data_IF_501552712182
#
_entry.id   IF_501552712182
#
_cell.length_a   1.000
_cell.length_b   1.000
_cell.length_c   1.000
_cell.angle_alpha   90.00
_cell.angle_beta   90.00
_cell.angle_gamma   90.00
#
_symmetry.space_group_name_H-M   'P 1'
#
loop_
_entity.id
_entity.type
_entity.pdbx_description
1 polymer ?
#
# COMPACT_ATOMS: atom_id res chain seq x y z
N UNK A 1 0.14 -3.14 -0.03
CA UNK A 1 0.05 -1.94 -1.22
C UNK A 1 1.54 -2.25 -1.43
N UNK A 2 2.58 -1.57 -0.58
CA UNK A 2 4.53 -1.97 -0.90
C UNK A 2 4.89 -3.43 -1.74
N UNK A 3 4.11 -4.53 -1.28
CA UNK A 3 4.64 -5.58 -1.73
C UNK A 3 4.16 -5.81 -3.43
N UNK A 4 2.96 -5.14 -3.35
CA UNK A 4 2.69 -5.13 -5.29
C UNK A 4 3.54 -4.58 -5.89
N UNK A 5 4.23 -3.13 -5.18
CA UNK A 5 4.85 -2.07 -6.28
C UNK A 5 6.16 -3.08 -6.58
N UNK A 6 6.89 -3.43 -5.47
CA UNK A 6 7.94 -4.77 -5.52
C UNK A 6 7.51 -5.45 -6.45
N UNK A 7 6.18 -6.69 -6.64
CA UNK A 7 6.25 -7.40 -7.31
C UNK A 7 6.56 -6.83 -8.78
N UNK A 8 5.55 -5.77 -9.06
CA UNK A 8 5.53 -5.65 -10.37
C UNK A 8 7.02 -4.64 -10.55
N UNK A 9 7.57 -4.75 -9.74
CA UNK A 9 9.18 -3.80 -10.27
C UNK A 9 10.18 -5.25 -10.38
N UNK A 10 9.66 -6.40 -10.16
CA UNK A 10 10.53 -7.61 -10.39
C UNK A 10 11.31 -7.99 -8.98
N UNK A 11 11.79 -7.55 -8.19
CA UNK A 11 12.04 -7.54 -7.05
C UNK A 11 11.47 -8.32 -6.04
N UNK A 12 12.21 -8.73 -5.13
CA UNK A 12 11.86 -9.26 -3.74
C UNK A 12 11.40 -8.41 -3.05
N UNK A 13 9.90 -8.69 -3.03
CA UNK A 13 9.14 -8.07 -2.77
C UNK A 13 8.91 -8.57 -1.04
N UNK A 14 9.16 -10.05 -0.56
CA UNK A 14 9.35 -9.94 0.93
C UNK A 14 10.46 -9.43 1.62
N UNK A 15 11.51 -9.67 0.77
CA UNK A 15 12.71 -8.79 1.89
C UNK A 15 12.55 -7.42 1.57
N UNK A 16 11.69 -6.88 0.42
CA UNK A 16 12.16 -5.07 1.06
C UNK A 16 11.15 -4.75 1.40
N UNK A 17 9.87 -5.26 1.65
CA UNK A 17 9.03 -5.16 2.50
C UNK A 17 9.74 -5.33 4.23
N UNK A 18 10.21 -6.16 4.40
CA UNK A 18 10.98 -7.06 5.78
C UNK A 18 11.53 -5.31 6.12
N UNK A 19 12.82 -5.49 5.15
CA UNK A 19 13.35 -4.05 5.43
C UNK A 19 12.61 -2.96 5.82
N UNK A 20 11.72 -2.37 4.62
CA UNK A 20 10.72 -1.19 4.87
C UNK A 20 9.87 -1.25 6.56
N UNK A 21 9.60 -2.35 6.87
CA UNK A 21 8.91 -2.36 8.08
C UNK A 21 10.23 -2.28 9.37
N UNK A 22 11.57 -2.62 8.96
CA UNK A 22 12.23 -2.78 10.39
C UNK A 22 12.73 -0.95 10.50
N UNK A 23 12.61 -0.49 9.02
CA UNK A 23 12.73 1.31 9.04
C UNK A 23 11.75 1.55 9.76
N UNK A 24 10.66 1.31 9.64
CA UNK A 24 9.70 2.08 10.42
C UNK A 24 9.52 1.89 11.66
N UNK A 25 10.09 0.62 12.11
CA UNK A 25 10.14 0.96 13.79
C UNK A 25 10.98 1.23 14.33
N UNK A 26 12.15 2.03 13.14
CA UNK A 26 13.20 2.80 13.98
C UNK A 26 12.88 4.30 13.68
N UNK A 27 11.48 4.39 13.62
CA UNK A 27 11.16 5.88 13.88
C UNK A 27 11.38 6.57 12.11
N UNK A 28 11.52 5.91 11.13
CA UNK A 28 11.68 6.20 9.97
C UNK A 28 10.93 6.42 9.34
N UNK A 29 9.64 7.12 9.19
CA UNK A 29 8.60 7.21 8.83
C UNK A 29 8.42 7.69 7.86
N UNK A 30 9.43 8.34 6.87
CA UNK A 30 9.26 8.87 5.45
C UNK A 30 10.17 7.92 4.40
N UNK A 31 10.50 6.52 4.84
CA UNK A 31 10.91 5.56 4.54
C UNK A 31 10.02 4.92 3.46
N UNK A 32 10.16 4.59 2.37
CA UNK A 32 9.77 3.82 1.26
C UNK A 32 10.49 2.80 0.49
N UNK A 33 9.75 2.60 -0.57
CA UNK A 33 10.27 1.76 -1.64
C UNK A 33 10.76 2.93 -2.93
N UNK A 34 11.95 2.68 -2.99
CA UNK A 34 12.90 3.25 -4.16
C UNK A 34 13.40 1.89 -5.04
N UNK A 35 11.90 1.94 -6.51
CA UNK A 35 12.02 1.24 -7.57
C UNK A 35 13.36 1.41 -8.08
N UNK A 36 14.00 2.31 -8.49
CA UNK A 36 15.25 2.93 -9.31
C UNK A 36 16.49 2.40 -9.04
N UNK A 37 16.69 1.80 -7.63
CA UNK A 37 17.76 1.43 -6.55
C UNK A 37 17.15 -0.09 -6.35
N UNK A 38 15.98 -0.49 -6.23
CA UNK A 38 15.58 -1.51 -5.66
C UNK A 38 15.93 -1.40 -4.18
N UNK A 39 15.76 -0.84 -3.43
CA UNK A 39 16.29 -0.94 -2.11
C UNK A 39 15.21 0.08 -1.66
N UNK A 40 15.39 0.37 -0.11
CA UNK A 40 14.85 1.53 0.53
C UNK A 40 15.10 2.44 0.90
N UNK A 41 14.91 3.89 0.66
CA UNK A 41 14.72 5.16 0.76
C UNK A 41 14.30 5.99 1.28
N UNK A 42 15.06 7.06 1.85
CA UNK A 42 13.89 8.26 2.12
C UNK A 42 13.29 9.23 1.20
N UNK A 43 11.72 8.39 1.08
CA UNK A 43 10.88 9.26 0.12
C UNK A 43 11.17 10.95 -0.27
N UNK A 44 11.27 11.52 1.26
CA UNK A 44 10.88 12.98 1.26
C UNK A 44 12.77 13.64 0.78
N UNK A 45 13.79 12.98 0.92
CA UNK A 45 14.63 13.10 0.27
C UNK A 45 14.58 12.83 -2.00
N UNK A 46 14.09 11.60 -1.85
CA UNK A 46 13.61 11.33 -3.21
C UNK A 46 12.58 12.54 -3.67
N UNK A 47 11.47 13.23 -3.49
CA UNK A 47 11.01 14.36 -3.43
C UNK A 47 9.74 13.56 -4.32
N UNK A 48 9.66 12.21 -3.61
CA UNK A 48 8.32 11.70 -3.87
C UNK A 48 7.45 11.39 -2.75
N UNK A 49 6.55 12.36 -3.58
CA UNK A 49 5.12 13.26 -2.12
C UNK A 49 4.03 12.74 -3.22
N UNK A 50 2.76 12.81 -2.41
CA UNK A 50 1.16 11.93 -3.09
C UNK A 50 0.78 13.16 -2.31
N UNK A 51 -0.80 13.25 -2.58
CA UNK A 51 -1.49 14.08 -2.46
C UNK A 51 -2.54 13.22 -1.49
N UNK A 52 -2.34 14.44 0.04
CA UNK A 52 -2.94 13.62 1.61
C UNK A 52 -4.14 13.33 1.18
N UNK A 53 -5.27 14.18 0.29
CA UNK A 53 -6.48 13.91 0.02
C UNK A 53 -6.84 12.21 -0.99
N UNK A 54 -5.45 12.07 -1.68
CA UNK A 54 -5.76 11.35 -2.40
C UNK A 54 -5.82 9.36 -1.29
N UNK A 55 -4.57 9.82 -0.25
CA UNK A 55 -4.37 8.62 0.21
C UNK A 55 -5.35 8.35 1.48
N UNK A 56 -6.13 9.33 1.76
CA UNK A 56 -6.92 9.74 3.25
C UNK A 56 -8.51 9.21 1.83
N UNK A 57 -8.58 9.77 0.77
CA UNK A 57 -9.94 8.78 0.52
C UNK A 57 -9.34 7.47 0.09
N UNK A 58 -8.76 6.84 -0.62
CA UNK A 58 -8.12 5.73 -0.51
C UNK A 58 -8.94 4.42 0.38
N UNK A 59 -8.02 4.99 1.74
CA UNK A 59 -8.20 4.20 3.24
C UNK A 59 -9.90 4.64 3.32
N UNK A 60 -10.75 5.53 3.29
CA UNK A 60 -12.00 5.13 3.66
C UNK A 60 -13.04 4.73 2.58
N UNK A 61 -12.49 4.48 0.90
CA UNK A 61 -13.29 4.47 0.38
C UNK A 61 -13.08 2.96 0.38
N UNK A 62 -12.47 2.12 0.64
CA UNK A 62 -11.86 0.77 0.80
C UNK A 62 -12.38 0.05 1.88
N UNK A 63 -11.97 0.47 3.24
CA UNK A 63 -12.89 0.54 4.42
C UNK A 63 -14.40 0.53 3.77
N UNK A 64 -15.07 1.33 3.63
CA UNK A 64 -16.65 1.34 3.30
C UNK A 64 -16.48 0.13 2.08
N UNK A 65 -16.07 0.18 1.15
CA UNK A 65 -16.45 -0.97 0.45
C UNK A 65 -16.22 -2.61 1.02
N UNK A 66 -14.93 -2.73 1.49
CA UNK A 66 -14.98 -4.11 2.51
C UNK A 66 -16.01 -3.74 3.55
N UNK A 67 -16.43 -3.04 4.14
CA UNK A 67 -17.82 -3.08 4.85
C UNK A 67 -18.82 -3.34 4.45
N UNK A 68 -19.09 -2.90 3.54
CA UNK A 68 -20.51 -3.36 2.70
C UNK A 68 -20.37 -4.83 2.18
N UNK A 69 -19.43 -5.14 1.69
CA UNK A 69 -19.34 -6.37 0.71
C UNK A 69 -19.29 -7.46 2.35
N UNK A 70 -18.81 -7.35 4.05
CA UNK A 70 -19.28 -8.11 4.83
C UNK A 70 -20.43 -8.33 5.17
N UNK A 71 -21.23 -6.96 5.35
CA UNK A 71 -22.17 -6.89 5.70
C UNK A 71 -23.40 -7.78 4.85
N UNK A 72 -23.20 -8.43 3.54
CA UNK A 72 -23.85 -9.38 2.70
C UNK A 72 -23.78 -10.35 3.08
N UNK A 73 -24.89 -10.90 3.59
CA UNK A 73 -25.39 -12.77 4.00
C UNK A 73 -25.67 -13.38 3.25
N UNK A 74 -26.11 -13.05 2.14
CA UNK A 74 -26.96 -13.92 1.11
C UNK A 74 -27.29 -13.36 0.03
N UNK A 75 -27.14 -13.45 -1.30
CA UNK A 75 -26.99 -13.01 -2.62
C UNK A 75 -28.22 -13.76 -3.34
N UNK A 76 -29.49 -13.35 -3.39
CA UNK A 76 -30.77 -14.03 -4.55
C UNK A 76 -30.84 -13.42 -5.72
N UNK A 77 -30.45 -14.03 -6.87
CA UNK A 77 -30.44 -13.66 -8.44
C UNK A 77 -31.73 -14.25 -8.57
N UNK A 78 -32.50 -13.29 -9.24
CA UNK A 78 -33.94 -13.05 -10.04
C UNK A 78 -33.48 -13.43 -11.21
N UNK A 79 -34.51 -14.17 -11.92
CA UNK A 79 -34.69 -14.17 -13.66
C UNK A 79 -34.13 -12.89 -14.33
N UNK A 80 -33.42 -12.76 -15.23
CA UNK A 80 -33.29 -11.47 -16.29
C UNK A 80 -34.33 -10.56 -16.66
#
# INVERSE_FOLDING_TARGET
>A
MPTIIADNAGYDSAELVSQLRAAHQDNKSTFGLDMTQGAVGDMATLGITESFQVKRQVLLSAAEAAEMILRVDNIIKAAP
#
